data_IF_361485483657
#
_entry.id   IF_361485483657
#
_cell.length_a   1.000
_cell.length_b   1.000
_cell.length_c   1.000
_cell.angle_alpha   90.00
_cell.angle_beta   90.00
_cell.angle_gamma   90.00
#
_symmetry.space_group_name_H-M   'P 1'
#
loop_
_entity.id
_entity.type
_entity.pdbx_description
1 polymer ?
#
# COMPACT_ATOMS: atom_id res chain seq x y z
N UNK A 1 81.70 -81.69 -49.67
CA UNK A 1 81.07 -82.19 -49.11
C UNK A 1 79.75 -81.40 -49.19
N UNK A 2 79.23 -81.31 -51.00
CA UNK A 2 77.97 -80.74 -51.14
C UNK A 2 76.61 -81.75 -50.60
N UNK A 3 76.68 -83.05 -50.22
CA UNK A 3 75.86 -84.05 -50.50
C UNK A 3 75.03 -83.92 -48.94
N UNK A 4 76.03 -83.19 -47.99
CA UNK A 4 75.65 -83.24 -46.12
C UNK A 4 74.83 -82.28 -46.28
N UNK A 5 75.54 -80.61 -47.06
CA UNK A 5 74.32 -79.36 -47.05
C UNK A 5 73.24 -79.63 -47.91
N UNK A 6 73.31 -79.96 -48.87
CA UNK A 6 71.97 -80.41 -49.66
C UNK A 6 71.04 -81.11 -48.79
N UNK A 7 71.12 -82.37 -47.76
CA UNK A 7 70.67 -82.84 -47.15
C UNK A 7 69.95 -82.33 -45.87
N UNK A 8 70.53 -81.16 -45.26
CA UNK A 8 70.77 -80.27 -44.42
C UNK A 8 69.47 -79.30 -44.94
N UNK A 9 69.65 -78.59 -46.24
CA UNK A 9 68.74 -77.78 -46.69
C UNK A 9 67.44 -78.36 -46.65
N UNK A 10 67.36 -79.82 -47.35
CA UNK A 10 66.03 -80.13 -47.56
C UNK A 10 65.48 -80.69 -46.48
N UNK A 11 66.11 -80.81 -44.62
CA UNK A 11 65.97 -81.23 -44.14
C UNK A 11 64.73 -79.81 -43.30
N UNK A 12 65.46 -78.19 -43.83
CA UNK A 12 65.25 -77.53 -43.18
C UNK A 12 64.02 -76.40 -43.95
N UNK A 13 63.96 -76.76 -45.45
CA UNK A 13 62.65 -76.81 -46.10
C UNK A 13 61.21 -77.01 -45.47
N UNK A 14 60.65 -76.10 -45.03
CA UNK A 14 59.19 -76.61 -44.95
C UNK A 14 58.67 -77.53 -45.66
N UNK A 15 57.83 -78.66 -45.39
CA UNK A 15 57.42 -79.40 -46.16
C UNK A 15 56.20 -78.94 -46.83
N UNK A 16 55.67 -79.22 -47.83
CA UNK A 16 54.55 -78.97 -48.80
C UNK A 16 53.00 -79.31 -47.45
N UNK A 17 52.93 -80.24 -47.32
CA UNK A 17 52.39 -80.20 -46.11
C UNK A 17 52.34 -79.42 -44.42
N UNK A 18 53.10 -79.18 -44.26
CA UNK A 18 53.34 -78.07 -43.11
C UNK A 18 53.02 -76.37 -43.93
N UNK A 19 53.17 -76.07 -44.87
CA UNK A 19 52.93 -74.93 -45.57
C UNK A 19 51.32 -75.18 -45.57
N UNK A 20 50.89 -76.18 -46.55
CA UNK A 20 49.25 -76.56 -46.20
C UNK A 20 48.64 -76.67 -44.82
N UNK A 21 49.07 -76.85 -43.76
CA UNK A 21 48.81 -76.55 -42.15
C UNK A 21 48.63 -75.15 -41.87
N UNK A 22 49.69 -74.80 -42.46
CA UNK A 22 49.95 -73.32 -41.76
C UNK A 22 48.98 -72.42 -42.17
N UNK A 23 48.65 -72.45 -43.96
CA UNK A 23 48.16 -71.82 -44.07
C UNK A 23 45.99 -72.26 -43.84
N UNK A 24 46.22 -73.35 -43.71
CA UNK A 24 44.78 -73.89 -43.23
C UNK A 24 44.77 -72.84 -41.67
N UNK A 25 45.37 -72.81 -40.47
CA UNK A 25 45.28 -71.95 -39.90
C UNK A 25 45.13 -70.44 -39.84
N UNK A 26 45.65 -70.26 -40.77
CA UNK A 26 45.87 -69.05 -41.48
C UNK A 26 44.42 -68.32 -41.55
N UNK A 27 43.83 -69.47 -42.62
CA UNK A 27 41.92 -69.00 -42.95
C UNK A 27 41.58 -69.40 -42.23
N UNK A 28 41.49 -70.44 -40.97
CA UNK A 28 40.93 -70.11 -38.91
C UNK A 28 41.16 -68.66 -38.96
N UNK A 29 42.46 -68.08 -38.44
CA UNK A 29 42.50 -67.28 -37.45
C UNK A 29 41.53 -66.17 -38.31
N UNK A 30 41.79 -65.72 -39.70
CA UNK A 30 41.13 -65.06 -40.47
C UNK A 30 39.50 -64.75 -40.72
N UNK A 31 39.23 -66.14 -40.16
CA UNK A 31 37.72 -66.25 -40.34
C UNK A 31 37.01 -66.68 -39.06
N UNK A 32 38.19 -66.16 -37.96
CA UNK A 32 37.35 -65.93 -36.65
C UNK A 32 37.42 -64.70 -36.05
N UNK A 33 39.05 -64.01 -36.43
CA UNK A 33 38.69 -62.51 -36.29
C UNK A 33 37.93 -61.76 -37.17
N UNK A 34 37.47 -62.02 -38.25
CA UNK A 34 36.57 -61.40 -39.04
C UNK A 34 35.17 -61.76 -38.93
N UNK A 35 34.73 -62.80 -38.27
CA UNK A 35 33.04 -63.03 -38.26
C UNK A 35 33.00 -62.81 -36.42
N UNK A 36 33.42 -63.22 -35.88
CA UNK A 36 33.67 -62.70 -33.98
C UNK A 36 33.58 -61.62 -33.33
N UNK A 37 34.99 -60.81 -33.46
CA UNK A 37 35.44 -59.78 -32.64
C UNK A 37 35.03 -58.58 -33.99
N UNK A 38 35.14 -58.33 -34.95
CA UNK A 38 35.05 -57.35 -36.03
C UNK A 38 34.12 -56.75 -35.91
N UNK A 39 32.90 -57.62 -36.51
CA UNK A 39 31.50 -57.57 -36.69
C UNK A 39 30.50 -57.02 -35.28
N UNK A 40 31.14 -57.83 -34.09
CA UNK A 40 29.95 -57.96 -33.10
C UNK A 40 30.56 -56.05 -32.68
N UNK A 41 32.12 -55.32 -32.28
CA UNK A 41 32.27 -54.48 -32.30
C UNK A 41 31.93 -53.16 -33.17
N UNK A 42 31.62 -53.39 -34.76
CA UNK A 42 31.06 -52.70 -35.89
C UNK A 42 29.62 -52.63 -34.98
N UNK A 43 28.85 -53.45 -35.06
CA UNK A 43 27.44 -53.35 -34.09
C UNK A 43 27.32 -52.70 -33.10
N UNK A 44 28.21 -52.69 -32.23
CA UNK A 44 28.00 -51.98 -30.86
C UNK A 44 28.23 -50.53 -31.36
N UNK A 45 29.30 -50.30 -32.13
CA UNK A 45 29.52 -48.89 -32.81
C UNK A 45 28.60 -48.11 -32.97
N UNK A 46 27.59 -48.95 -34.10
CA UNK A 46 26.85 -48.52 -34.67
C UNK A 46 25.24 -48.01 -33.63
N UNK A 47 25.29 -48.80 -32.47
CA UNK A 47 24.60 -48.50 -31.41
C UNK A 47 24.86 -47.58 -30.58
N UNK A 48 26.17 -47.15 -30.46
CA UNK A 48 26.56 -45.63 -29.56
C UNK A 48 26.29 -44.71 -30.16
N UNK A 49 26.57 -44.75 -31.51
CA UNK A 49 26.42 -43.69 -32.40
C UNK A 49 24.79 -43.38 -32.71
N UNK A 50 24.07 -44.51 -32.40
CA UNK A 50 22.64 -43.64 -32.41
C UNK A 50 22.11 -43.78 -31.36
N UNK A 51 22.64 -43.91 -30.06
CA UNK A 51 22.51 -43.29 -28.93
C UNK A 51 23.01 -42.03 -29.06
N UNK A 52 24.23 -41.55 -28.96
CA UNK A 52 24.86 -40.61 -28.95
C UNK A 52 24.07 -39.75 -29.68
N UNK A 53 23.05 -40.24 -30.81
CA UNK A 53 22.55 -38.82 -31.63
C UNK A 53 21.33 -38.42 -31.09
N UNK A 54 20.91 -39.80 -30.38
CA UNK A 54 19.08 -39.57 -29.36
C UNK A 54 19.51 -38.25 -28.16
N UNK A 55 21.03 -38.83 -27.53
CA UNK A 55 21.52 -37.65 -26.29
C UNK A 55 21.45 -36.59 -27.31
N UNK A 56 21.98 -36.05 -27.93
CA UNK A 56 22.41 -35.02 -28.64
C UNK A 56 20.93 -34.61 -28.67
N UNK A 57 19.63 -34.88 -29.32
CA UNK A 57 18.54 -34.58 -29.93
C UNK A 57 17.81 -34.10 -28.18
N UNK A 58 17.94 -34.68 -27.08
CA UNK A 58 17.55 -34.76 -26.39
C UNK A 58 18.15 -33.46 -25.19
N UNK A 59 19.47 -33.36 -25.50
CA UNK A 59 20.23 -31.78 -24.93
C UNK A 59 19.77 -30.54 -25.16
N UNK A 60 19.56 -30.99 -26.82
CA UNK A 60 18.68 -29.62 -27.07
C UNK A 60 17.56 -28.98 -26.87
N UNK A 61 16.94 -30.15 -26.62
CA UNK A 61 15.57 -29.94 -26.22
C UNK A 61 15.47 -28.98 -24.62
N UNK A 62 16.36 -29.96 -23.52
CA UNK A 62 16.61 -29.66 -22.38
C UNK A 62 16.93 -28.02 -22.74
N UNK A 63 18.37 -28.02 -23.61
CA UNK A 63 18.43 -26.65 -23.68
C UNK A 63 17.51 -25.27 -24.01
N UNK A 64 16.66 -25.67 -24.73
CA UNK A 64 15.78 -24.81 -25.17
C UNK A 64 14.07 -24.36 -24.09
N UNK A 65 14.37 -25.68 -23.16
CA UNK A 65 13.67 -25.26 -21.85
C UNK A 65 14.47 -24.46 -20.56
N UNK A 66 15.27 -25.03 -20.64
CA UNK A 66 16.54 -23.98 -19.80
C UNK A 66 16.55 -22.48 -20.27
N UNK A 67 16.65 -22.24 -21.40
CA UNK A 67 16.33 -20.75 -22.21
C UNK A 67 15.06 -20.12 -21.71
N UNK A 68 13.66 -20.81 -22.14
CA UNK A 68 12.28 -20.41 -21.55
C UNK A 68 12.55 -20.32 -20.34
N UNK A 69 12.98 -20.94 -19.35
CA UNK A 69 12.86 -20.83 -17.97
C UNK A 69 13.20 -19.53 -17.71
N UNK A 70 15.12 -18.85 -18.24
CA UNK A 70 15.38 -18.11 -18.18
C UNK A 70 14.66 -16.98 -18.53
N UNK A 71 14.17 -16.67 -19.59
CA UNK A 71 13.67 -15.53 -20.02
C UNK A 71 12.40 -15.59 -18.60
N UNK A 72 11.48 -16.03 -18.13
CA UNK A 72 10.14 -16.15 -17.96
C UNK A 72 10.65 -15.77 -15.73
N UNK A 73 12.36 -15.93 -15.56
CA UNK A 73 12.69 -16.04 -14.57
C UNK A 73 13.35 -14.09 -14.74
N UNK A 74 13.81 -13.89 -15.93
CA UNK A 74 14.01 -12.04 -16.25
C UNK A 74 12.45 -11.61 -16.09
N UNK A 75 11.26 -11.98 -16.75
CA UNK A 75 10.25 -11.40 -16.60
C UNK A 75 9.56 -10.98 -15.14
N UNK A 76 9.59 -12.40 -14.26
CA UNK A 76 9.30 -12.48 -12.51
C UNK A 76 9.86 -11.70 -12.24
N UNK A 77 11.61 -11.14 -12.34
CA UNK A 77 11.64 -10.20 -11.64
C UNK A 77 11.22 -8.77 -11.93
N UNK A 78 11.29 -8.49 -13.37
CA UNK A 78 10.55 -7.48 -13.93
C UNK A 78 9.32 -6.85 -13.16
N UNK A 79 8.43 -8.17 -13.05
CA UNK A 79 7.10 -7.91 -12.19
C UNK A 79 7.30 -7.68 -10.97
N UNK A 80 8.19 -8.12 -10.21
CA UNK A 80 9.03 -7.94 -8.72
C UNK A 80 9.48 -6.69 -8.22
N UNK A 81 9.95 -6.33 -9.26
CA UNK A 81 10.50 -5.00 -9.28
C UNK A 81 9.71 -3.69 -9.15
N UNK A 82 8.57 -3.72 -9.90
CA UNK A 82 7.10 -2.72 -10.79
C UNK A 82 6.06 -2.92 -9.22
N UNK A 83 6.27 -4.07 -8.32
CA UNK A 83 5.56 -3.90 -7.25
C UNK A 83 6.29 -3.88 -5.93
N UNK A 84 7.41 -3.55 -6.11
CA UNK A 84 8.56 -2.60 -5.01
C UNK A 84 8.58 -1.68 -5.02
N UNK A 85 8.23 -1.24 -6.44
CA UNK A 85 8.25 0.36 -6.66
C UNK A 85 6.65 0.80 -6.34
N UNK A 86 6.03 0.09 -6.57
CA UNK A 86 4.55 0.50 -5.75
C UNK A 86 4.49 0.19 -4.47
N UNK A 87 4.93 -0.58 -3.83
CA UNK A 87 4.82 -0.51 -2.25
C UNK A 87 5.56 0.61 -1.90
N UNK A 88 6.32 0.86 -2.45
CA UNK A 88 7.54 1.97 -1.87
C UNK A 88 6.44 3.45 -1.89
N UNK A 89 5.40 3.53 -2.80
CA UNK A 89 4.67 4.76 -3.23
C UNK A 89 3.77 4.30 -2.22
N UNK A 90 2.87 3.22 -2.11
CA UNK A 90 1.97 2.93 -1.12
C UNK A 90 2.42 3.25 0.15
N UNK A 91 3.31 3.47 0.88
CA UNK A 91 4.39 3.85 1.79
C UNK A 91 4.11 4.95 2.34
N UNK A 92 4.98 6.02 1.39
CA UNK A 92 4.99 7.44 0.98
C UNK A 92 3.29 7.89 1.34
N UNK A 93 2.24 7.38 0.36
CA UNK A 93 0.85 8.21 0.36
C UNK A 93 0.46 7.24 1.64
N UNK A 94 0.47 6.68 2.14
CA UNK A 94 0.16 6.12 3.51
C UNK A 94 0.42 7.27 5.10
N UNK A 95 2.21 7.46 5.02
CA UNK A 95 2.73 8.65 5.91
C UNK A 95 1.84 10.01 5.61
N UNK A 96 1.57 10.40 4.24
CA UNK A 96 0.85 11.72 3.60
C UNK A 96 -0.50 11.90 4.62
N UNK A 97 -0.82 10.40 3.95
CA UNK A 97 -2.80 10.62 4.35
C UNK A 97 -2.92 10.35 6.00
N UNK A 98 -1.54 9.52 7.16
CA UNK A 98 -2.01 10.24 8.51
C UNK A 98 -1.51 11.70 8.87
N UNK A 99 -0.28 11.88 8.21
CA UNK A 99 -0.25 13.61 8.39
C UNK A 99 -1.75 14.37 8.46
N UNK A 100 -2.51 14.15 7.33
CA UNK A 100 -4.00 14.88 6.80
C UNK A 100 -4.61 14.60 7.59
N UNK A 101 -4.59 13.37 7.97
CA UNK A 101 -5.69 13.10 9.17
C UNK A 101 -5.45 13.77 10.26
N UNK A 102 -4.16 13.88 10.81
CA UNK A 102 -3.62 14.84 12.02
C UNK A 102 -4.09 16.58 12.08
N UNK A 103 -3.71 16.68 10.93
CA UNK A 103 -3.93 18.19 10.74
C UNK A 103 -5.63 18.53 10.33
N UNK A 104 -6.93 17.59 10.07
CA UNK A 104 -7.90 17.52 9.83
C UNK A 104 -8.38 17.31 11.19
N UNK A 105 -7.96 16.47 12.06
CA UNK A 105 -8.40 15.95 13.69
C UNK A 105 -8.45 17.41 14.64
N UNK A 106 -6.87 18.29 14.26
CA UNK A 106 -6.59 19.71 15.15
C UNK A 106 -7.79 20.55 14.54
N UNK A 107 -7.97 20.72 13.27
CA UNK A 107 -9.12 21.72 12.66
C UNK A 107 -10.34 21.29 12.94
N UNK A 108 -10.80 19.65 13.26
CA UNK A 108 -12.34 19.72 13.97
C UNK A 108 -12.47 19.65 15.01
N UNK A 109 -10.89 20.28 16.26
CA UNK A 109 -11.11 20.72 17.78
C UNK A 109 -11.48 22.04 17.52
N UNK A 110 -10.49 23.01 16.44
CA UNK A 110 -10.76 24.47 16.71
C UNK A 110 -11.90 24.68 16.09
N UNK A 111 -12.67 23.97 14.67
CA UNK A 111 -14.13 24.48 14.88
C UNK A 111 -14.97 23.94 15.86
N UNK A 112 -15.05 23.13 16.82
CA UNK A 112 -15.43 22.48 17.95
C UNK A 112 -15.60 23.78 19.32
N UNK A 113 -14.60 24.11 19.17
CA UNK A 113 -14.34 25.23 20.44
C UNK A 113 -15.03 26.35 20.10
N UNK A 114 -15.00 26.58 18.81
CA UNK A 114 -15.51 28.06 17.78
C UNK A 114 -17.19 27.97 18.27
N UNK A 115 -18.05 26.70 17.95
CA UNK A 115 -18.58 26.39 18.01
C UNK A 115 -19.43 26.30 19.46
N UNK A 116 -19.17 26.04 20.54
CA UNK A 116 -18.94 26.57 21.90
C UNK A 116 -19.04 28.08 22.04
N UNK A 117 -18.27 28.82 21.34
CA UNK A 117 -18.11 30.12 22.29
C UNK A 117 -19.48 30.61 21.40
N UNK A 118 -19.85 30.40 20.18
CA UNK A 118 -21.01 31.23 19.76
C UNK A 118 -22.35 31.01 20.07
N UNK A 119 -22.06 29.76 20.71
CA UNK A 119 -23.65 29.27 21.08
C UNK A 119 -23.67 29.85 22.65
N UNK A 120 -22.31 29.73 23.29
CA UNK A 120 -22.22 30.79 24.60
C UNK A 120 -22.54 32.43 24.69
N UNK A 121 -22.10 32.67 23.67
CA UNK A 121 -22.41 34.15 23.45
C UNK A 121 -24.27 34.43 22.88
N UNK A 122 -24.71 33.46 22.40
CA UNK A 122 -26.23 33.02 22.01
C UNK A 122 -26.92 33.31 23.04
N UNK A 123 -26.75 32.81 23.77
CA UNK A 123 -27.31 32.24 25.43
C UNK A 123 -27.07 33.87 26.46
N UNK A 124 -26.15 34.55 26.62
CA UNK A 124 -25.92 35.86 26.81
C UNK A 124 -26.18 36.62 25.81
N UNK A 125 -26.40 36.89 24.67
CA UNK A 125 -27.15 38.16 23.80
C UNK A 125 -28.45 37.84 24.40
N UNK A 126 -28.91 36.28 24.30
CA UNK A 126 -30.35 36.54 24.57
C UNK A 126 -31.10 36.90 25.88
N UNK A 127 -30.45 36.07 26.95
CA UNK A 127 -30.99 36.59 28.40
C UNK A 127 -30.66 38.37 28.68
N UNK A 128 -29.92 39.00 28.27
CA UNK A 128 -29.85 40.15 27.77
C UNK A 128 -31.07 41.17 27.14
N UNK A 129 -31.54 40.22 26.04
CA UNK A 129 -32.38 40.57 25.51
C UNK A 129 -33.76 40.15 26.35
N UNK A 130 -34.03 39.22 27.24
CA UNK A 130 -35.13 39.26 28.12
C UNK A 130 -35.01 40.33 29.26
N UNK A 131 -33.68 40.35 29.46
CA UNK A 131 -33.52 41.79 30.84
C UNK A 131 -34.23 42.68 30.75
N UNK A 132 -33.55 43.33 29.42
CA UNK A 132 -33.85 44.83 28.67
C UNK A 132 -35.61 44.40 28.33
N UNK A 133 -36.46 44.01 27.96
CA UNK A 133 -37.45 43.41 27.65
C UNK A 133 -38.58 43.49 29.30
N UNK A 134 -37.91 42.79 30.13
CA UNK A 134 -38.28 42.76 31.31
C UNK A 134 -38.79 44.14 31.91
N UNK A 135 -37.25 44.45 32.16
CA UNK A 135 -37.21 46.04 32.16
C UNK A 135 -38.53 47.26 31.98
N UNK A 136 -38.66 47.42 30.70
CA UNK A 136 -39.28 47.93 29.67
C UNK A 136 -41.04 47.73 30.34
N UNK A 137 -41.22 46.11 30.27
CA UNK A 137 -42.85 45.83 30.72
C UNK A 137 -43.13 46.41 32.21
N UNK A 138 -42.07 45.91 33.39
CA UNK A 138 -42.25 46.73 34.22
C UNK A 138 -42.22 48.14 34.68
N UNK A 139 -41.90 48.53 33.75
CA UNK A 139 -41.85 50.19 33.64
C UNK A 139 -42.67 50.72 33.02
N UNK A 140 -43.13 50.09 32.12
CA UNK A 140 -44.84 50.13 31.56
C UNK A 140 -45.70 51.31 32.27
N UNK A 141 -45.70 52.34 32.95
CA UNK A 141 -46.82 52.74 33.48
C UNK A 141 -48.12 52.68 34.76
N UNK A 142 -47.72 52.44 35.55
CA UNK A 142 -48.81 52.11 36.53
C UNK A 142 -49.29 53.66 37.29
N UNK A 143 -49.04 54.49 36.19
CA UNK A 143 -49.71 55.84 36.61
C UNK A 143 -50.37 56.57 35.88
N UNK A 144 -51.58 57.36 36.67
CA UNK A 144 -52.54 57.78 35.41
C UNK A 144 -52.08 59.15 34.77
N UNK A 145 -53.20 59.11 34.04
CA UNK A 145 -52.16 59.93 32.59
C UNK A 145 -52.17 61.39 33.62
N UNK A 146 -50.89 62.02 33.26
CA UNK A 146 -49.86 63.45 33.59
C UNK A 146 -49.21 63.05 34.85
N UNK A 147 -49.03 61.82 35.03
CA UNK A 147 -48.28 61.07 36.07
C UNK A 147 -46.91 60.57 35.48
N UNK A 148 -45.69 60.58 36.23
CA UNK A 148 -44.45 59.42 35.78
C UNK A 148 -43.81 58.80 36.70
N UNK A 149 -43.95 57.64 36.39
CA UNK A 149 -42.93 56.64 37.39
C UNK A 149 -41.53 56.67 37.10
N UNK A 150 -40.23 56.72 38.21
CA UNK A 150 -39.51 56.49 38.35
C UNK A 150 -39.21 55.23 39.30
N UNK A 151 -39.76 55.03 39.96
CA UNK A 151 -39.73 53.85 40.95
C UNK A 151 -40.89 52.86 40.61
N UNK A 152 -40.49 51.74 41.20
CA UNK A 152 -41.85 50.63 40.88
C UNK A 152 -42.57 50.80 41.90
N UNK A 153 -44.20 50.87 41.34
CA UNK A 153 -45.43 51.75 42.27
C UNK A 153 -45.36 53.20 42.77
N UNK A 154 -44.77 54.09 42.06
CA UNK A 154 -44.48 54.82 42.96
C UNK A 154 -45.09 56.25 41.65
N UNK A 155 -45.79 57.24 41.66
CA UNK A 155 -46.03 58.12 40.31
C UNK A 155 -45.97 59.67 40.53
N UNK A 156 -45.03 60.60 39.94
CA UNK A 156 -44.90 61.55 40.32
C UNK A 156 -45.64 62.47 39.43
N UNK A 157 -45.88 63.77 39.61
CA UNK A 157 -46.70 64.58 38.95
C UNK A 157 -45.88 66.01 38.72
N UNK A 158 -45.57 66.26 37.72
CA UNK A 158 -45.24 67.75 38.02
C UNK A 158 -45.94 68.90 37.37
N UNK A 159 -46.03 69.81 38.26
CA UNK A 159 -47.29 70.97 38.04
C UNK A 159 -46.55 72.01 37.25
N UNK A 160 -47.20 72.02 36.38
CA UNK A 160 -46.61 72.75 35.31
C UNK A 160 -46.82 74.43 35.55
N UNK A 161 -45.71 75.14 35.91
CA UNK A 161 -45.26 76.35 35.90
C UNK A 161 -45.92 77.12 37.22
N UNK A 162 -45.26 77.00 38.21
CA UNK A 162 -45.95 78.45 39.42
C UNK A 162 -44.33 78.10 40.42
N UNK A 163 -43.84 78.90 40.02
CA UNK A 163 -42.53 79.46 41.01
C UNK A 163 -43.43 79.88 42.75
N UNK A 164 -43.73 78.46 43.21
CA UNK A 164 -44.60 78.24 44.65
C UNK A 164 -43.23 78.23 45.61
N UNK A 165 -43.73 78.95 46.52
CA UNK A 165 -42.92 78.36 47.91
C UNK A 165 -42.76 76.69 48.32
N UNK A 166 -42.61 76.12 49.17
CA UNK A 166 -42.48 74.76 49.47
C UNK A 166 -43.67 74.57 50.03
N UNK A 167 -44.44 75.74 51.05
CA UNK A 167 -45.54 75.70 51.60
C UNK A 167 -46.98 75.95 50.82
N UNK A 168 -47.03 76.74 49.87
CA UNK A 168 -47.69 76.37 48.86
C UNK A 168 -47.56 75.58 47.95
N UNK A 169 -46.74 74.68 47.64
CA UNK A 169 -46.82 73.13 46.95
C UNK A 169 -47.37 72.30 47.90
N UNK A 170 -47.14 72.04 49.16
CA UNK A 170 -47.82 71.57 50.20
C UNK A 170 -48.92 71.32 50.16
N UNK A 171 -49.78 72.83 50.64
CA UNK A 171 -50.66 73.21 50.38
C UNK A 171 -51.62 72.11 49.45
N UNK A 172 -51.07 72.54 47.76
CA UNK A 172 -51.27 72.33 46.87
C UNK A 172 -51.74 70.84 47.01
N UNK A 173 -50.83 70.20 46.94
CA UNK A 173 -50.57 68.27 47.10
C UNK A 173 -51.94 68.34 47.91
N UNK A 174 -52.01 68.76 49.07
CA UNK A 174 -53.05 68.38 50.35
C UNK A 174 -54.76 68.46 49.43
N UNK A 175 -54.84 69.49 48.77
CA UNK A 175 -55.85 70.01 48.12
C UNK A 175 -56.39 68.65 47.12
N UNK A 176 -55.62 67.97 46.74
CA UNK A 176 -55.73 67.33 45.78
C UNK A 176 -55.58 65.40 46.01
N UNK A 177 -55.26 65.86 47.43
CA UNK A 177 -55.10 64.41 48.35
C UNK A 177 -53.69 63.78 47.92
N UNK A 178 -52.71 64.39 47.40
CA UNK A 178 -51.86 63.89 46.94
C UNK A 178 -50.51 64.65 48.25
N UNK A 179 -49.62 63.53 48.14
CA UNK A 179 -48.54 64.28 48.71
C UNK A 179 -47.46 64.61 48.41
N UNK A 180 -46.78 65.84 49.10
CA UNK A 180 -45.34 66.21 48.40
C UNK A 180 -44.26 65.39 48.46
N UNK A 181 -43.36 65.08 47.27
CA UNK A 181 -42.21 64.27 47.27
C UNK A 181 -40.98 64.93 48.08
N UNK A 182 -40.53 64.90 48.87
CA UNK A 182 -39.10 65.01 49.28
C UNK A 182 -38.59 64.58 48.74
#
# INVERSE_FOLDING_TARGET
NFKGQLKELTTNVATKDELKNFKSQLDKLTTYVNKNKVNTVMSKVKEVFKLGNEIKKEAMGIKTQVDLINRRLDDGFGEVSEMIDRSEKIDKDTKQIKSDQKSMSNSISEISEHLTEVNRTRIITNQAIIASLMFTITGLDRCPTGFFGFVPDQCFKILPNKKTSWSGAQAMCREKGLVLAE
#
